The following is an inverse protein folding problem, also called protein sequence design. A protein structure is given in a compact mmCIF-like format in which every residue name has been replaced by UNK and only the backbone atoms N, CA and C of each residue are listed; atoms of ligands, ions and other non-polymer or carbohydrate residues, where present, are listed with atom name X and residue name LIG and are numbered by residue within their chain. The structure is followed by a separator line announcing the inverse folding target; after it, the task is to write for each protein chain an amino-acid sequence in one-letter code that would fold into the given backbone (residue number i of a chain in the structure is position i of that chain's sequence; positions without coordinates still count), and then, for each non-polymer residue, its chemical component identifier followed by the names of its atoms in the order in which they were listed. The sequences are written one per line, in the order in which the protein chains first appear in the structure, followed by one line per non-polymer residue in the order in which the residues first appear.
data_IF_734848952541
#
_entry.id   IF_734848952541
#
_cell.length_a   1.000
_cell.length_b   1.000
_cell.length_c   1.000
_cell.angle_alpha   90.00
_cell.angle_beta   90.00
_cell.angle_gamma   90.00
#
_symmetry.space_group_name_H-M   'P 1'
#
loop_
_entity.id
_entity.type
_entity.pdbx_description
1 polymer ?
#
# COMPACT_ATOMS: atom_id res chain seq x y z
N UNK A 1 -37.74 -20.63 8.01
CA UNK A 1 -36.22 -20.69 8.21
C UNK A 1 -35.19 -19.85 7.32
N UNK A 2 -35.91 -18.71 6.69
CA UNK A 2 -35.43 -18.30 5.60
C UNK A 2 -35.37 -16.74 5.27
N UNK A 3 -35.31 -16.30 6.20
CA UNK A 3 -34.91 -14.43 6.39
C UNK A 3 -33.94 -13.67 7.32
N UNK A 4 -32.89 -14.64 7.64
CA UNK A 4 -31.59 -14.40 7.69
C UNK A 4 -29.98 -14.25 6.72
N UNK A 5 -30.76 -14.68 5.76
CA UNK A 5 -29.11 -14.76 4.53
C UNK A 5 -29.22 -13.17 3.15
N UNK A 6 -30.43 -12.95 3.49
CA UNK A 6 -30.38 -11.42 3.12
C UNK A 6 -29.32 -10.17 3.85
N UNK A 7 -29.53 -10.13 4.74
CA UNK A 7 -28.97 -8.96 5.65
C UNK A 7 -27.51 -8.77 5.71
N UNK A 8 -26.78 -9.90 5.41
CA UNK A 8 -25.17 -9.77 5.81
C UNK A 8 -24.67 -9.29 4.01
N UNK A 9 -25.33 -9.82 3.09
CA UNK A 9 -24.72 -9.19 1.85
C UNK A 9 -25.00 -7.62 2.04
N UNK A 10 -26.12 -6.97 2.68
CA UNK A 10 -26.66 -5.74 2.47
C UNK A 10 -25.50 -5.01 3.13
N UNK A 11 -25.18 -5.46 4.61
CA UNK A 11 -24.31 -4.25 5.34
C UNK A 11 -23.15 -4.59 4.72
N UNK A 12 -22.77 -5.14 4.37
CA UNK A 12 -21.37 -5.11 3.47
C UNK A 12 -21.33 -4.53 2.35
N UNK A 13 -21.93 -4.25 1.79
CA UNK A 13 -22.67 -3.31 0.58
C UNK A 13 -22.94 -1.83 1.08
N UNK A 14 -23.43 -1.67 1.96
CA UNK A 14 -23.61 -0.49 2.44
C UNK A 14 -21.93 0.29 3.25
N UNK A 15 -21.43 -0.67 3.95
CA UNK A 15 -20.40 -0.09 4.41
C UNK A 15 -19.46 0.17 3.05
N UNK A 16 -19.06 -0.19 2.30
CA UNK A 16 -18.32 -0.22 1.15
C UNK A 16 -18.81 1.17 -0.04
N UNK A 17 -19.99 1.18 0.00
CA UNK A 17 -20.40 2.41 -1.01
C UNK A 17 -20.49 3.59 0.37
N UNK A 18 -20.07 3.49 1.54
CA UNK A 18 -20.13 4.43 2.73
C UNK A 18 -18.85 4.92 2.81
N UNK A 19 -17.65 4.48 2.50
CA UNK A 19 -16.38 4.24 2.67
C UNK A 19 -15.79 5.06 1.33
N UNK A 20 -16.34 4.23 0.18
CA UNK A 20 -15.80 4.93 -1.23
C UNK A 20 -16.62 6.47 -1.68
N UNK A 21 -18.03 6.73 -0.88
CA UNK A 21 -18.17 7.98 -0.98
C UNK A 21 -17.78 8.95 -0.08
N UNK A 22 -17.23 8.22 1.23
CA UNK A 22 -16.32 9.25 1.69
C UNK A 22 -14.82 9.53 1.28
N UNK A 23 -14.26 8.53 0.90
CA UNK A 23 -13.01 8.76 0.08
C UNK A 23 -13.11 9.67 -1.16
N UNK A 24 -14.32 9.60 -1.91
CA UNK A 24 -14.43 10.33 -2.98
C UNK A 24 -14.60 11.80 -2.68
N UNK A 25 -15.29 12.12 -1.18
CA UNK A 25 -15.65 13.57 -1.38
C UNK A 25 -14.54 13.80 -0.40
N UNK A 26 -13.92 13.00 0.13
CA UNK A 26 -12.79 13.83 1.44
C UNK A 26 -11.50 14.08 0.00
N UNK A 27 -11.43 13.44 -0.94
CA UNK A 27 -10.52 13.53 -2.13
C UNK A 27 -10.67 15.10 -2.73
N UNK A 28 -11.90 15.44 -3.08
CA UNK A 28 -12.28 16.58 -4.01
C UNK A 28 -12.45 18.02 -2.52
N UNK A 29 -12.45 17.34 -1.23
CA UNK A 29 -12.27 18.83 -0.02
C UNK A 29 -10.51 19.05 -0.16
N UNK A 30 -9.94 18.28 -0.20
CA UNK A 30 -8.25 18.23 -0.34
C UNK A 30 -8.42 18.84 -1.32
N UNK A 31 -8.47 18.73 -2.61
CA UNK A 31 -8.25 19.55 -3.98
C UNK A 31 -8.89 20.83 -3.01
N UNK A 32 -10.15 21.08 -3.05
CA UNK A 32 -10.94 22.55 -2.87
C UNK A 32 -10.47 22.80 -1.87
N UNK A 33 -9.36 23.63 -1.47
CA UNK A 33 -9.14 24.62 -1.14
C UNK A 33 -9.45 25.80 -0.41
N UNK A 34 -10.05 26.35 0.65
CA UNK A 34 -10.83 27.15 0.82
C UNK A 34 -10.24 28.71 0.70
N UNK A 35 -10.16 29.74 -0.02
CA UNK A 35 -9.97 30.56 -0.68
C UNK A 35 -9.29 31.82 0.82
N UNK A 36 -8.11 32.01 0.81
CA UNK A 36 -7.68 33.44 1.06
C UNK A 36 -8.04 33.92 2.30
N UNK A 37 -7.61 34.29 3.43
CA UNK A 37 -7.13 35.37 3.95
C UNK A 37 -5.86 35.92 3.12
N UNK A 38 -5.93 37.38 2.67
CA UNK A 38 -4.64 38.06 1.81
C UNK A 38 -3.54 38.39 2.99
N UNK A 39 -3.36 37.17 4.05
CA UNK A 39 -1.86 37.96 4.91
C UNK A 39 -0.71 37.61 3.62
N UNK A 40 0.02 38.59 3.70
CA UNK A 40 1.34 38.62 2.90
C UNK A 40 2.12 37.20 3.22
N UNK A 41 2.65 36.70 1.82
CA UNK A 41 3.14 35.31 2.04
C UNK A 41 4.77 35.79 2.20
N UNK A 42 5.21 35.80 2.92
CA UNK A 42 7.34 36.18 3.24
C UNK A 42 7.66 34.85 2.67
N UNK A 43 8.12 35.16 1.16
CA UNK A 43 8.92 34.65 0.43
C UNK A 43 10.89 34.77 0.71
N UNK A 44 11.39 33.53 1.00
CA UNK A 44 12.38 33.57 1.27
C UNK A 44 13.18 32.32 0.20
N UNK A 45 14.66 33.39 -0.41
CA UNK A 45 14.92 33.02 -1.37
C UNK A 45 16.18 31.96 -1.19
N UNK A 46 16.80 30.69 -1.66
CA UNK A 46 17.68 30.38 -1.01
C UNK A 46 18.77 30.21 -2.64
N UNK A 47 19.49 31.23 -2.65
CA UNK A 47 20.62 31.02 -3.44
C UNK A 47 21.98 30.76 -3.20
N UNK A 48 22.13 30.15 -2.27
CA UNK A 48 24.07 29.89 -1.84
C UNK A 48 23.44 28.04 -1.53
N UNK A 49 24.28 27.50 -2.15
CA UNK A 49 24.04 25.90 -2.84
C UNK A 49 25.08 25.04 -1.61
N UNK A 50 25.63 26.38 -0.37
CA UNK A 50 26.24 25.92 0.94
C UNK A 50 25.56 25.08 2.19
N UNK A 51 26.05 24.42 2.92
CA UNK A 51 25.34 23.93 4.26
C UNK A 51 24.65 24.83 4.62
N UNK A 52 26.09 26.30 5.19
CA UNK A 52 25.80 27.17 6.03
C UNK A 52 26.09 28.22 5.55
N UNK A 53 25.59 29.31 6.37
CA UNK A 53 25.80 30.65 6.00
C UNK A 53 24.51 31.56 4.96
N UNK A 54 25.01 32.93 4.57
CA UNK A 54 23.78 33.34 4.33
C UNK A 54 22.97 33.24 3.25
N UNK A 55 21.89 33.00 2.56
CA UNK A 55 21.50 32.63 1.59
C UNK A 55 21.02 31.16 1.45
N UNK A 56 21.27 30.42 2.05
CA UNK A 56 21.23 28.70 2.30
C UNK A 56 20.27 28.25 2.85
N UNK A 57 19.70 27.19 2.36
CA UNK A 57 18.37 27.02 3.22
C UNK A 57 18.46 26.35 4.65
N UNK A 58 19.29 26.40 5.15
CA UNK A 58 19.69 26.28 6.50
C UNK A 58 18.55 27.52 7.25
N UNK A 59 19.47 28.83 6.66
CA UNK A 59 19.11 30.60 6.84
C UNK A 59 17.51 30.41 6.63
N UNK A 60 17.32 29.67 5.45
CA UNK A 60 15.99 30.06 5.12
C UNK A 60 15.19 29.31 6.22
N UNK A 61 15.36 28.51 6.67
CA UNK A 61 14.57 27.38 7.59
C UNK A 61 14.65 28.51 8.88
N UNK A 62 15.55 29.23 9.54
CA UNK A 62 15.49 30.09 10.44
C UNK A 62 14.63 31.60 10.66
N UNK A 63 14.86 31.78 9.46
CA UNK A 63 13.65 32.79 8.94
C UNK A 63 12.29 32.39 8.94
N UNK A 64 12.14 31.50 8.47
CA UNK A 64 10.37 30.93 8.53
C UNK A 64 10.21 30.25 9.57
N UNK A 65 10.89 29.84 10.88
CA UNK A 65 10.64 30.14 12.03
C UNK A 65 10.29 30.89 12.65
N UNK A 66 11.02 31.78 12.43
CA UNK A 66 10.36 33.18 13.54
C UNK A 66 9.69 34.31 12.49
N UNK A 67 8.96 33.73 11.45
CA UNK A 67 8.00 33.93 11.07
C UNK A 67 6.45 34.39 11.47
N UNK A 68 5.74 35.00 11.76
CA UNK A 68 4.34 34.89 12.15
C UNK A 68 3.16 34.96 11.48
N UNK A 69 3.33 34.51 9.47
CA UNK A 69 2.46 34.26 9.00
C UNK A 69 2.88 32.96 7.93
N UNK A 70 2.19 32.85 6.60
CA UNK A 70 2.31 31.83 6.13
C UNK A 70 3.70 32.31 5.15
N UNK A 71 4.28 31.01 4.95
CA UNK A 71 5.58 31.48 4.24
C UNK A 71 6.34 30.57 2.70
N UNK A 72 6.86 31.49 2.43
CA UNK A 72 7.31 30.32 1.14
C UNK A 72 8.83 29.94 1.30
N UNK A 73 9.42 29.17 0.82
CA UNK A 73 10.91 29.23 0.16
C UNK A 73 11.22 28.28 -1.05
N UNK A 74 12.00 29.56 -2.17
CA UNK A 74 12.36 28.64 -2.98
C UNK A 74 13.45 28.35 -3.11
N UNK A 75 13.99 27.39 -3.90
CA UNK A 75 14.95 26.85 -3.78
C UNK A 75 15.54 27.07 -5.43
N UNK A 76 16.62 28.31 -5.66
CA UNK A 76 17.07 28.87 -6.85
C UNK A 76 18.48 27.88 -7.14
N UNK A 77 19.13 27.35 -6.46
CA UNK A 77 20.42 26.78 -6.45
C UNK A 77 19.81 25.39 -6.99
N UNK A 78 21.06 24.47 -8.28
CA UNK A 78 19.95 23.32 -8.76
C UNK A 78 20.69 22.06 -7.83
N UNK A 79 22.25 22.36 -6.73
CA UNK A 79 22.22 21.31 -5.64
C UNK A 79 22.91 21.70 -4.50
N UNK A 80 22.04 21.59 -3.98
CA UNK A 80 22.17 21.65 -2.23
C UNK A 80 23.22 20.70 -2.01
N UNK A 81 24.35 20.42 -1.16
CA UNK A 81 24.87 19.79 -0.56
C UNK A 81 25.26 19.82 0.98
N UNK A 82 24.19 18.92 2.14
CA UNK A 82 24.20 18.81 3.48
C UNK A 82 25.32 18.26 3.95
N UNK A 83 26.35 18.72 4.86
CA UNK A 83 26.75 18.22 6.08
C UNK A 83 26.46 17.97 7.24
N UNK A 84 25.29 18.69 8.04
CA UNK A 84 24.93 18.57 9.32
C UNK A 84 23.79 18.60 9.30
N UNK A 85 22.96 18.48 9.63
CA UNK A 85 20.87 17.77 9.79
C UNK A 85 20.60 19.35 9.82
N UNK A 86 19.55 19.26 8.92
CA UNK A 86 18.57 20.78 8.95
C UNK A 86 17.61 20.71 10.00
N UNK A 87 17.66 22.52 10.67
CA UNK A 87 16.11 22.80 11.30
C UNK A 87 15.09 22.15 11.10
N UNK A 88 14.42 21.69 12.25
CA UNK A 88 12.85 21.22 11.44
C UNK A 88 12.15 22.48 11.71
N UNK A 89 11.13 21.92 10.24
CA UNK A 89 9.86 22.93 10.20
C UNK A 89 9.19 23.03 10.75
N UNK A 90 8.98 24.10 11.55
CA UNK A 90 8.30 24.09 12.83
C UNK A 90 7.05 25.38 13.13
N UNK A 91 7.10 26.44 11.43
CA UNK A 91 6.12 27.53 11.60
C UNK A 91 4.93 26.77 11.62
N UNK A 92 3.91 27.32 12.56
CA UNK A 92 2.24 27.11 12.45
C UNK A 92 1.21 27.58 11.59
N UNK A 93 2.13 28.40 10.70
CA UNK A 93 1.14 28.76 9.69
C UNK A 93 1.34 28.17 7.96
N UNK A 94 1.96 27.22 8.35
CA UNK A 94 2.37 26.71 7.43
C UNK A 94 4.10 26.95 6.34
N UNK A 95 4.25 26.36 6.00
CA UNK A 95 5.42 26.04 5.23
C UNK A 95 5.33 25.66 3.38
N UNK A 96 5.75 26.59 2.32
CA UNK A 96 5.88 26.09 1.21
C UNK A 96 6.80 26.24 0.68
N UNK A 97 7.71 24.80 0.59
CA UNK A 97 9.06 24.99 -0.23
C UNK A 97 9.13 23.99 -1.56
N UNK A 98 9.78 25.18 -2.51
CA UNK A 98 9.40 24.88 -4.01
C UNK A 98 10.88 24.98 -4.57
N UNK A 99 11.00 23.76 -5.46
CA UNK A 99 12.35 23.64 -6.37
C UNK A 99 11.79 24.92 -7.33
N UNK A 100 12.82 25.76 -7.63
CA UNK A 100 12.54 26.87 -8.78
C UNK A 100 13.05 26.67 -9.66
N UNK A 101 14.73 25.91 -9.52
CA UNK A 101 16.01 25.66 -10.49
C UNK A 101 15.29 24.41 -11.19
N UNK A 102 15.42 23.85 -12.30
CA UNK A 102 15.72 22.59 -13.27
C UNK A 102 16.33 21.68 -12.39
N UNK A 103 15.83 20.71 -11.61
CA UNK A 103 16.54 19.71 -11.07
C UNK A 103 16.94 20.56 -9.40
N UNK A 104 16.57 21.00 -8.79
CA UNK A 104 16.59 21.63 -7.64
C UNK A 104 16.65 20.11 -6.51
N UNK A 105 18.10 19.97 -6.32
CA UNK A 105 18.23 18.63 -5.67
C UNK A 105 19.16 18.65 -4.08
N UNK A 106 18.70 18.38 -3.07
CA UNK A 106 19.18 18.33 -2.01
C UNK A 106 20.13 16.98 -1.61
N UNK A 107 21.19 16.85 -1.59
CA UNK A 107 22.01 15.66 -1.04
C UNK A 107 22.68 15.88 -0.03
N UNK A 108 22.36 14.60 0.08
CA UNK A 108 22.25 13.75 2.22
C UNK A 108 22.99 12.93 2.32
N UNK A 109 24.26 12.55 1.14
CA UNK A 109 25.34 11.82 1.38
C UNK A 109 25.92 11.88 2.81
N UNK A 110 26.50 12.96 2.62
CA UNK A 110 27.28 13.19 3.88
C UNK A 110 26.99 13.81 5.29
N UNK A 111 25.26 13.20 5.51
CA UNK A 111 24.92 13.03 6.84
C UNK A 111 25.09 11.83 7.65
N UNK A 112 25.30 11.57 8.75
CA UNK A 112 25.55 10.46 9.37
C UNK A 112 24.27 9.92 10.09
N UNK A 113 23.31 10.58 10.06
CA UNK A 113 22.15 10.11 10.61
C UNK A 113 20.90 11.25 10.49
N UNK A 114 19.68 10.59 11.22
CA UNK A 114 18.84 11.71 10.72
C UNK A 114 17.94 12.31 9.61
N UNK A 115 16.73 12.65 9.71
CA UNK A 115 15.92 13.07 8.38
C UNK A 115 16.74 13.93 7.71
N UNK A 116 16.27 14.27 6.93
CA UNK A 116 17.16 14.80 5.54
C UNK A 116 16.10 16.79 5.95
N UNK A 117 14.27 16.53 6.02
CA UNK A 117 13.53 17.79 6.18
C UNK A 117 12.76 16.61 7.80
N UNK A 118 12.51 17.61 8.71
CA UNK A 118 11.83 16.87 9.96
C UNK A 118 10.64 18.20 9.62
N UNK A 119 9.14 17.70 9.16
CA UNK A 119 8.49 18.40 8.81
C UNK A 119 7.44 18.53 10.09
N UNK A 120 7.42 19.58 10.99
CA UNK A 120 6.68 19.79 12.19
C UNK A 120 5.89 20.40 12.88
N UNK A 121 5.86 20.90 11.66
CA UNK A 121 5.18 22.34 11.56
C UNK A 121 3.78 22.02 10.84
N UNK A 122 2.41 22.45 10.37
CA UNK A 122 1.43 21.82 10.26
C UNK A 122 1.40 22.38 8.90
N UNK A 123 0.30 21.92 7.89
CA UNK A 123 0.14 23.26 6.64
C UNK A 123 1.69 23.17 5.66
N UNK A 124 2.00 21.99 5.93
CA UNK A 124 3.71 22.33 4.88
C UNK A 124 3.51 21.71 3.88
N UNK A 125 3.94 22.49 2.73
CA UNK A 125 3.89 21.51 1.54
C UNK A 125 5.37 21.76 0.53
N UNK A 126 5.68 20.79 0.00
CA UNK A 126 7.41 20.38 -0.42
C UNK A 126 6.62 19.85 -1.62
N UNK A 127 7.02 20.75 -3.36
CA UNK A 127 6.81 20.38 -4.93
C UNK A 127 8.24 20.60 -5.32
N UNK A 128 8.23 19.84 -6.76
CA UNK A 128 9.27 20.13 -7.11
C UNK A 128 10.87 19.83 -6.89
N UNK A 129 11.28 19.10 -5.99
CA UNK A 129 12.64 19.02 -5.12
C UNK A 129 12.68 17.42 -5.53
N UNK A 130 14.23 17.22 -5.40
CA UNK A 130 14.97 15.96 -5.80
C UNK A 130 15.66 15.62 -4.32
N UNK A 131 15.29 14.56 -3.17
CA UNK A 131 16.07 14.57 -2.46
C UNK A 131 17.01 12.90 -2.58
N UNK A 132 18.28 13.07 -2.25
CA UNK A 132 18.83 11.78 -2.40
C UNK A 132 20.20 11.43 -1.28
N UNK A 133 20.49 10.05 -1.67
CA UNK A 133 21.29 9.51 -0.28
C UNK A 133 21.30 9.83 0.94
N UNK A 134 19.96 9.19 1.81
CA UNK A 134 19.85 9.58 2.45
C UNK A 134 20.11 8.28 3.69
N UNK A 135 20.75 8.40 4.81
CA UNK A 135 20.98 7.39 5.88
C UNK A 135 20.04 6.71 6.60
N UNK A 136 19.00 7.99 6.64
CA UNK A 136 17.28 7.85 7.43
C UNK A 136 16.41 8.23 6.18
N UNK A 137 15.37 8.94 7.39
CA UNK A 137 14.30 9.39 5.92
C UNK A 137 14.70 10.19 5.17
N UNK A 138 14.29 10.68 4.09
CA UNK A 138 14.13 11.87 3.34
C UNK A 138 13.30 13.00 3.98
N UNK A 139 12.27 12.60 4.36
CA UNK A 139 11.15 12.97 4.83
C UNK A 139 10.65 12.59 6.18
N UNK A 140 10.84 13.24 7.21
CA UNK A 140 9.77 12.53 8.47
C UNK A 140 8.81 13.93 8.48
N UNK A 141 7.44 13.26 8.58
CA UNK A 141 6.26 13.91 8.95
C UNK A 141 5.76 14.00 10.20
N UNK A 142 5.57 15.11 11.21
CA UNK A 142 5.40 14.86 12.50
C UNK A 142 4.04 15.54 12.33
N UNK A 143 3.52 16.13 11.88
CA UNK A 143 2.98 17.51 11.44
C UNK A 143 1.33 17.12 10.98
N UNK A 144 0.20 17.07 11.10
CA UNK A 144 -1.07 17.40 9.99
C UNK A 144 -1.03 18.41 9.24
N UNK A 145 -1.65 17.71 7.79
CA UNK A 145 -1.88 18.59 6.47
C UNK A 145 -1.17 18.51 5.68
N UNK A 146 0.13 17.78 5.69
CA UNK A 146 1.33 17.48 5.04
C UNK A 146 1.02 17.45 3.64
N UNK A 147 1.94 18.06 2.38
CA UNK A 147 1.54 17.66 1.43
C UNK A 147 3.08 17.67 0.34
N UNK A 148 3.17 16.61 -0.18
CA UNK A 148 4.37 15.99 -0.92
C UNK A 148 3.87 16.34 -2.43
N UNK A 149 4.53 16.87 -3.66
CA UNK A 149 3.99 16.76 -4.79
C UNK A 149 5.37 16.83 -6.18
N UNK A 150 5.18 16.19 -7.57
CA UNK A 150 6.22 16.16 -8.09
C UNK A 150 8.00 16.23 -7.98
N UNK A 151 8.11 15.72 -7.08
CA UNK A 151 9.86 15.45 -6.25
C UNK A 151 9.98 14.13 -6.60
N UNK A 152 11.21 14.05 -6.67
CA UNK A 152 12.05 12.30 -6.36
C UNK A 152 12.50 12.49 -5.00
N UNK A 153 12.44 11.42 -4.79
CA UNK A 153 12.91 10.57 -3.46
C UNK A 153 13.94 9.43 -3.67
N UNK A 154 15.23 9.62 -3.49
CA UNK A 154 16.11 8.57 -4.69
C UNK A 154 17.08 8.20 -3.47
N UNK A 155 17.10 6.35 -3.80
CA UNK A 155 18.76 6.30 -2.62
C UNK A 155 18.39 6.39 -1.24
N UNK A 156 17.57 6.61 -0.46
CA UNK A 156 17.15 6.76 1.04
C UNK A 156 16.91 5.33 1.54
N UNK A 157 17.21 5.43 3.34
CA UNK A 157 16.39 4.54 3.83
C UNK A 157 15.14 4.33 4.08
N UNK A 158 14.47 5.42 4.08
CA UNK A 158 13.21 5.58 3.97
C UNK A 158 13.15 7.28 3.29
N UNK A 159 11.72 6.87 2.56
CA UNK A 159 11.58 8.13 1.36
C UNK A 159 11.04 9.23 1.90
N UNK A 160 9.84 8.65 2.37
CA UNK A 160 8.64 9.83 3.55
C UNK A 160 8.53 8.85 4.35
N UNK A 161 8.69 9.05 5.63
CA UNK A 161 8.27 8.47 7.09
C UNK A 161 7.05 9.56 7.71
N UNK A 162 5.83 9.19 7.65
CA UNK A 162 5.02 9.42 8.20
C UNK A 162 4.15 8.87 9.63
N UNK A 163 4.70 9.97 10.84
CA UNK A 163 4.93 9.55 12.22
C UNK A 163 3.70 9.30 13.07
N UNK A 164 3.62 8.65 14.08
CA UNK A 164 2.27 7.94 14.62
C UNK A 164 1.23 9.45 14.98
N UNK A 165 1.95 10.36 14.95
CA UNK A 165 0.94 11.46 15.55
C UNK A 165 0.81 12.71 13.87
N UNK A 166 0.80 11.93 13.01
CA UNK A 166 0.48 12.63 11.71
C UNK A 166 -0.81 12.63 11.40
N UNK A 167 -1.08 13.08 10.50
CA UNK A 167 -2.65 12.74 9.46
C UNK A 167 -2.60 13.81 8.39
N UNK A 168 -3.67 13.50 7.86
CA UNK A 168 -4.10 13.76 6.37
C UNK A 168 -2.98 14.76 5.39
N UNK A 169 -2.11 13.51 5.64
CA UNK A 169 -0.84 13.23 4.52
C UNK A 169 -1.19 13.29 2.71
N UNK A 170 -1.06 14.28 1.97
CA UNK A 170 -0.60 13.84 0.87
C UNK A 170 0.58 13.66 -0.27
N UNK A 171 0.69 12.01 -0.69
CA UNK A 171 2.03 12.20 -1.33
C UNK A 171 1.26 12.02 -2.71
N UNK A 172 1.48 13.23 -3.68
CA UNK A 172 0.99 13.15 -5.35
C UNK A 172 1.72 13.62 -6.10
N UNK A 173 2.21 12.23 -7.26
CA UNK A 173 2.62 12.85 -8.13
C UNK A 173 3.97 12.56 -8.18
N UNK A 174 4.24 11.91 -6.57
CA UNK A 174 6.25 12.05 -6.79
C UNK A 174 6.59 10.50 -7.53
N UNK A 175 8.24 10.50 -7.30
CA UNK A 175 8.98 9.33 -7.67
C UNK A 175 9.38 9.04 -6.67
N UNK A 176 9.43 7.70 -6.28
CA UNK A 176 10.39 7.08 -4.83
C UNK A 176 11.34 5.87 -5.61
N UNK A 177 12.50 6.00 -5.93
CA UNK A 177 13.04 5.20 -6.35
C UNK A 177 14.71 4.61 -6.11
N UNK A 178 14.81 3.23 -5.80
CA UNK A 178 15.96 2.76 -5.32
C UNK A 178 15.89 2.91 -3.71
N UNK A 179 14.71 3.33 -3.02
CA UNK A 179 15.24 3.55 -1.39
C UNK A 179 14.86 1.76 -0.69
N UNK A 180 15.40 1.91 0.51
CA UNK A 180 14.81 0.72 1.28
C UNK A 180 13.17 0.13 1.64
N UNK A 181 12.71 1.61 1.72
CA UNK A 181 11.20 1.92 1.47
C UNK A 181 11.03 2.87 1.12
N UNK A 182 10.14 2.92 0.35
CA UNK A 182 9.18 4.03 -0.60
C UNK A 182 8.85 5.18 0.38
N UNK A 183 7.60 4.84 1.35
CA UNK A 183 7.30 5.43 1.99
C UNK A 183 6.37 4.44 3.00
N UNK A 184 6.65 4.48 4.36
CA UNK A 184 6.29 4.32 5.61
C UNK A 184 5.25 5.51 6.71
N UNK A 185 4.10 4.67 6.33
CA UNK A 185 3.06 5.35 7.71
C UNK A 185 3.72 4.28 8.87
N UNK A 186 3.45 5.61 10.28
CA UNK A 186 3.42 4.61 11.60
C UNK A 186 2.41 4.10 11.95
N UNK A 187 1.99 4.32 13.15
CA UNK A 187 0.68 3.81 13.67
C UNK A 187 -0.70 4.65 13.67
N UNK A 188 -0.55 6.00 13.05
CA UNK A 188 -1.28 6.90 12.93
C UNK A 188 -2.07 7.83 11.60
N UNK A 189 -1.18 7.27 10.59
CA UNK A 189 -1.35 7.83 9.31
C UNK A 189 -2.96 8.34 9.17
N UNK A 190 -3.81 9.01 9.59
CA UNK A 190 -5.01 9.12 9.60
C UNK A 190 -5.51 9.86 7.91
N UNK A 191 -6.40 9.67 7.65
CA UNK A 191 -6.75 10.13 6.22
C UNK A 191 -5.81 10.64 5.31
N UNK A 192 -5.02 10.16 5.09
CA UNK A 192 -3.78 10.09 4.37
C UNK A 192 -4.13 9.54 2.36
N UNK A 193 -3.32 10.32 1.98
CA UNK A 193 -3.83 9.40 0.28
C UNK A 193 -2.56 9.86 -0.25
N UNK A 194 -2.02 8.48 -0.82
CA UNK A 194 -0.84 8.23 -1.88
C UNK A 194 -1.42 8.15 -2.95
N UNK A 195 -1.33 8.71 -4.28
CA UNK A 195 -2.45 8.93 -5.63
C UNK A 195 -1.07 9.76 -6.38
N UNK A 196 -1.11 8.80 -7.76
CA UNK A 196 -0.59 9.19 -9.21
C UNK A 196 0.82 9.15 -8.61
N UNK A 197 1.66 8.59 -7.74
CA UNK A 197 3.16 7.77 -7.43
C UNK A 197 3.78 7.09 -8.20
N UNK A 198 5.20 6.85 -8.85
CA UNK A 198 6.06 5.83 -9.08
C UNK A 198 6.77 5.46 -8.16
N UNK A 199 6.70 4.04 -7.60
CA UNK A 199 7.19 3.66 -6.93
C UNK A 199 8.53 2.71 -7.60
N UNK A 200 9.55 2.42 -7.51
CA UNK A 200 10.69 1.67 -8.30
C UNK A 200 11.53 1.07 -7.49
N UNK A 201 11.69 -0.08 -7.74
CA UNK A 201 13.35 -0.32 -6.90
C UNK A 201 13.78 -0.08 -5.87
N UNK A 202 12.64 -0.30 -5.56
CA UNK A 202 12.34 0.00 -3.69
C UNK A 202 12.37 -1.40 -2.64
N UNK A 203 13.55 -1.68 -2.44
CA UNK A 203 14.03 -2.84 -1.68
C UNK A 203 13.32 -3.72 -1.04
N UNK A 204 12.59 -3.03 0.22
CA UNK A 204 12.30 -3.65 0.64
C UNK A 204 10.53 -4.08 0.48
N UNK A 205 10.45 -3.07 0.15
CA UNK A 205 8.75 -2.24 -0.07
C UNK A 205 8.48 -1.05 -0.60
N UNK A 206 7.55 -0.82 -1.81
CA UNK A 206 7.29 0.53 -2.46
C UNK A 206 6.31 1.27 -1.17
N UNK A 207 5.43 0.88 -0.35
CA UNK A 207 4.64 1.12 0.60
C UNK A 207 4.59 0.38 1.86
N UNK A 208 4.52 0.67 3.02
CA UNK A 208 4.49 0.31 4.18
C UNK A 208 4.01 0.91 4.91
N UNK A 209 2.75 0.03 5.24
CA UNK A 209 1.57 0.88 6.37
C UNK A 209 1.20 -0.28 7.56
N UNK A 210 2.34 -0.44 8.71
CA UNK A 210 1.34 -1.31 9.47
C UNK A 210 1.95 -1.01 10.66
N UNK A 211 1.13 -1.22 11.44
CA UNK A 211 1.18 -1.17 13.19
C UNK A 211 1.11 -2.47 13.44
N UNK A 212 1.35 -2.23 15.09
CA UNK A 212 0.95 -3.32 16.47
C UNK A 212 -0.28 -3.71 16.71
N UNK A 213 -1.00 -2.88 16.38
CA UNK A 213 -2.16 -3.67 16.81
C UNK A 213 -3.36 -2.73 16.09
N UNK A 214 -4.93 -2.89 15.83
CA UNK A 214 -5.57 -2.14 15.33
C UNK A 214 -6.43 -0.69 16.53
N UNK A 215 -6.70 0.63 16.14
CA UNK A 215 -6.83 1.32 17.19
C UNK A 215 -8.65 2.09 16.36
N UNK A 216 -9.25 2.15 17.49
CA UNK A 216 -10.28 2.39 17.52
C UNK A 216 -10.80 3.86 16.47
N UNK A 217 -9.81 4.83 16.76
CA UNK A 217 -10.00 6.03 16.29
C UNK A 217 -9.22 6.13 14.39
N UNK A 218 -9.03 5.13 13.89
CA UNK A 218 -8.51 4.66 12.31
C UNK A 218 -9.45 5.46 11.48
N UNK A 219 -8.22 6.30 10.96
CA UNK A 219 -8.96 6.95 9.62
C UNK A 219 -8.43 6.09 8.81
N UNK A 220 -8.65 6.28 7.55
CA UNK A 220 -8.49 5.36 6.41
C UNK A 220 -7.20 6.14 5.60
N UNK A 221 -6.41 4.90 4.88
CA UNK A 221 -5.45 5.55 4.11
C UNK A 221 -5.76 5.27 2.51
N UNK A 222 -6.17 6.06 1.41
CA UNK A 222 -6.10 6.09 0.37
C UNK A 222 -4.99 5.86 -0.51
N UNK A 223 -4.89 4.90 -1.20
CA UNK A 223 -3.86 4.31 -2.31
C UNK A 223 -4.26 4.04 -3.80
N UNK A 224 -4.29 5.06 -4.60
CA UNK A 224 -4.81 4.95 -5.76
C UNK A 224 -4.24 5.76 -6.94
N UNK A 225 -4.23 4.79 -7.91
CA UNK A 225 -4.04 5.41 -9.11
C UNK A 225 -1.92 5.45 -9.46
N UNK A 226 -1.65 4.99 -8.40
CA UNK A 226 0.20 4.63 -8.28
C UNK A 226 0.43 3.58 -9.07
N UNK A 227 1.74 3.75 -9.30
CA UNK A 227 2.51 2.81 -9.70
C UNK A 227 3.88 2.13 -9.03
N UNK A 228 3.72 0.92 -8.74
CA UNK A 228 4.67 0.04 -7.94
C UNK A 228 5.63 -0.91 -9.42
N UNK A 229 6.68 -0.88 -9.27
CA UNK A 229 7.63 -1.92 -10.55
C UNK A 229 8.95 -1.91 -9.77
N UNK A 230 9.22 -3.39 -10.01
CA UNK A 230 10.34 -4.02 -9.17
C UNK A 230 10.90 -3.68 -7.84
N UNK A 231 9.50 -3.58 -7.31
CA UNK A 231 9.52 -3.50 -5.48
C UNK A 231 9.93 -4.74 -5.17
N UNK A 232 10.39 -4.78 -3.88
CA UNK A 232 10.63 -5.99 -2.88
C UNK A 232 9.25 -6.60 -2.44
N UNK A 233 8.49 -5.65 -2.24
CA UNK A 233 6.62 -6.20 -1.64
C UNK A 233 6.28 -4.43 -2.42
N UNK A 234 5.53 -4.35 -3.23
CA UNK A 234 4.64 -3.37 -3.62
C UNK A 234 3.95 -2.95 -2.86
N UNK A 235 3.04 -3.26 -1.89
CA UNK A 235 2.28 -2.90 -0.87
C UNK A 235 2.57 -3.64 0.22
N UNK A 236 2.49 -3.23 1.63
CA UNK A 236 2.34 -4.48 2.77
C UNK A 236 1.55 -3.40 3.78
N UNK A 237 0.70 -3.55 4.29
CA UNK A 237 -0.95 -3.15 5.19
C UNK A 237 -0.88 -3.76 6.22
N UNK A 238 -0.90 -3.41 7.56
CA UNK A 238 -1.24 -4.49 8.80
C UNK A 238 -2.15 -3.63 10.17
N UNK A 239 -3.25 -4.26 10.34
CA UNK A 239 -3.70 -3.42 11.16
C UNK A 239 -4.22 -1.80 11.71
N UNK A 240 -3.96 -1.31 9.67
CA UNK A 240 -4.55 -0.47 9.27
C UNK A 240 -5.50 0.04 8.55
N UNK A 241 -6.50 0.23 8.37
CA UNK A 241 -7.60 0.44 7.48
C UNK A 241 -7.07 0.94 6.25
N UNK A 242 -7.10 0.14 4.85
CA UNK A 242 -6.16 0.82 3.46
C UNK A 242 -7.42 0.38 2.63
N UNK A 243 -7.63 1.55 1.70
CA UNK A 243 -8.16 1.58 0.72
C UNK A 243 -7.03 1.87 -0.86
N UNK A 244 -7.06 0.33 -1.50
CA UNK A 244 -5.78 -0.02 -2.62
C UNK A 244 -6.46 -0.06 -3.70
N UNK A 245 -6.79 0.98 -4.56
CA UNK A 245 -7.66 0.93 -6.01
C UNK A 245 -6.97 1.87 -6.88
N UNK A 246 -7.42 0.62 -8.00
CA UNK A 246 -6.59 1.50 -9.50
C UNK A 246 -5.07 1.72 -9.33
N UNK A 247 -4.75 0.74 -8.72
CA UNK A 247 -2.80 0.45 -9.03
C UNK A 247 -2.49 -0.13 -9.57
N UNK A 248 -1.14 -0.21 -10.48
CA UNK A 248 -0.50 -0.77 -12.20
C UNK A 248 1.02 -1.30 -10.27
N UNK A 249 0.89 -2.46 -10.35
CA UNK A 249 1.98 -3.28 -9.75
C UNK A 249 2.21 -4.11 -11.39
N UNK A 250 3.72 -4.05 -11.21
CA UNK A 250 4.61 -4.70 -12.48
C UNK A 250 5.98 -5.63 -11.64
N UNK A 251 6.23 -6.34 -11.88
CA UNK A 251 7.26 -6.93 -11.23
C UNK A 251 7.91 -7.08 -10.48
N UNK A 252 6.97 -7.04 -8.84
CA UNK A 252 7.31 -7.04 -7.87
C UNK A 252 7.99 -8.54 -7.54
N UNK A 253 8.92 -8.51 -6.78
CA UNK A 253 9.75 -9.60 -6.20
C UNK A 253 9.17 -10.64 -5.11
N UNK A 254 8.32 -9.61 -4.17
CA UNK A 254 7.61 -11.18 -3.11
C UNK A 254 5.94 -11.41 -3.36
N UNK A 255 5.51 -10.00 -3.36
CA UNK A 255 3.97 -10.17 -3.58
C UNK A 255 3.69 -8.43 -3.72
N UNK A 256 2.77 -8.63 -5.32
CA UNK A 256 2.14 -7.14 -5.27
C UNK A 256 1.48 -6.69 -4.22
N UNK A 257 0.66 -6.95 -3.17
CA UNK A 257 0.15 -6.83 -2.22
C UNK A 257 0.21 -7.80 -1.00
N UNK A 258 0.75 -7.63 0.43
CA UNK A 258 0.72 -8.21 1.39
C UNK A 258 -0.33 -7.46 3.22
N UNK A 259 -1.31 -8.19 2.83
CA UNK A 259 -1.66 -7.89 3.91
C UNK A 259 -1.83 -8.49 5.07
N UNK A 260 -2.02 -7.82 6.26
CA UNK A 260 -2.27 -8.66 7.39
C UNK A 260 -2.81 -7.71 8.58
N UNK A 261 -3.89 -8.50 9.48
CA UNK A 261 -4.50 -8.50 10.34
C UNK A 261 -6.10 -7.86 10.44
N UNK A 262 -6.14 -6.43 10.25
CA UNK A 262 -6.79 -5.72 9.57
C UNK A 262 -7.56 -5.58 8.51
N UNK A 263 -8.87 -5.45 8.09
CA UNK A 263 -9.25 -5.19 7.08
C UNK A 263 -8.85 -4.41 5.90
N UNK A 264 -9.17 -4.34 4.67
CA UNK A 264 -8.38 -3.79 3.89
C UNK A 264 -9.83 -3.95 2.62
N UNK A 265 -9.78 -2.79 1.39
CA UNK A 265 -10.69 -2.84 0.39
C UNK A 265 -9.67 -2.52 -0.98
N UNK A 266 -9.30 -3.82 -1.51
CA UNK A 266 -8.34 -3.64 -2.68
C UNK A 266 -8.89 -4.09 -3.87
N UNK A 267 -9.15 -2.95 -4.52
CA UNK A 267 -10.35 -3.10 -6.06
C UNK A 267 -9.54 -2.13 -7.07
N UNK A 268 -9.47 -3.37 -8.61
CA UNK A 268 -9.70 -2.77 -9.52
C UNK A 268 -8.31 -2.42 -10.19
N UNK A 269 -7.57 -3.29 -9.42
CA UNK A 269 -5.96 -2.87 -9.26
C UNK A 269 -5.90 -4.07 -10.53
N UNK A 270 -4.46 -3.61 -11.66
CA UNK A 270 -3.86 -4.34 -12.18
C UNK A 270 -2.23 -5.26 -11.70
N UNK A 271 -2.15 -6.16 -11.63
CA UNK A 271 -0.97 -7.19 -11.17
C UNK A 271 -0.21 -7.75 -12.31
N UNK A 272 0.66 -7.62 -12.62
CA UNK A 272 1.20 -7.87 -13.98
C UNK A 272 2.78 -8.42 -13.57
N UNK A 273 3.15 -9.99 -13.70
CA UNK A 273 4.33 -10.86 -13.85
C UNK A 273 5.16 -10.64 -12.50
N UNK A 274 6.37 -11.24 -12.81
CA UNK A 274 7.38 -10.95 -11.55
C UNK A 274 7.16 -11.22 -10.33
N UNK A 275 6.44 -10.97 -9.50
CA UNK A 275 5.90 -11.62 -8.17
C UNK A 275 5.55 -12.70 -7.70
N UNK A 276 6.37 -13.46 -6.85
CA UNK A 276 6.02 -14.67 -6.67
C UNK A 276 4.03 -15.33 -6.71
N UNK A 277 3.56 -13.96 -5.69
CA UNK A 277 2.10 -13.78 -5.29
C UNK A 277 1.62 -12.23 -5.56
N UNK A 278 0.46 -12.34 -5.83
CA UNK A 278 -0.32 -10.97 -6.16
C UNK A 278 -0.83 -10.67 -5.25
N UNK A 279 -1.54 -11.43 -4.53
CA UNK A 279 -2.84 -10.32 -3.61
C UNK A 279 -2.53 -12.01 -2.12
N UNK A 280 -1.70 -11.49 -1.41
CA UNK A 280 -1.49 -11.98 -0.25
C UNK A 280 -2.84 -11.41 0.85
N UNK A 281 -4.00 -12.44 1.61
CA UNK A 281 -4.25 -11.59 3.07
C UNK A 281 -4.19 -12.36 4.04
N UNK A 282 -3.40 -12.05 5.27
CA UNK A 282 -2.82 -13.80 6.06
C UNK A 282 -3.29 -12.64 7.48
N UNK A 283 -3.70 -13.83 7.88
CA UNK A 283 -4.38 -13.46 9.47
C UNK A 283 -5.32 -11.88 9.74
N UNK A 284 -6.30 -12.31 8.03
CA UNK A 284 -7.31 -10.73 7.81
C UNK A 284 -8.41 -11.12 8.47
N UNK A 285 -9.24 -10.28 8.97
CA UNK A 285 -10.36 -9.96 9.61
C UNK A 285 -11.73 -8.91 8.21
N UNK A 286 -11.87 -9.25 7.61
CA UNK A 286 -13.53 -8.89 6.93
C UNK A 286 -12.41 -8.05 5.42
N UNK A 287 -11.56 -8.77 4.85
CA UNK A 287 -10.95 -7.87 3.46
C UNK A 287 -11.99 -8.42 2.49
N UNK A 288 -11.96 -6.96 1.61
CA UNK A 288 -12.66 -7.16 0.22
C UNK A 288 -11.37 -7.13 -0.78
N UNK A 289 -11.34 -8.44 -1.70
CA UNK A 289 -10.78 -8.60 -2.56
C UNK A 289 -11.52 -8.45 -3.85
N UNK A 290 -11.84 -7.84 -4.57
CA UNK A 290 -12.81 -7.13 -5.68
C UNK A 290 -12.11 -6.74 -6.87
N UNK A 291 -12.61 -6.94 -8.37
CA UNK A 291 -12.30 -6.59 -9.54
C UNK A 291 -11.19 -6.26 -9.64
N UNK A 292 -10.06 -7.55 -9.35
CA UNK A 292 -9.05 -7.15 -9.64
C UNK A 292 -8.35 -7.89 -10.85
N UNK A 293 -7.34 -7.19 -11.57
CA UNK A 293 -6.78 -8.53 -12.78
C UNK A 293 -5.41 -8.90 -12.53
N UNK A 294 -5.00 -10.24 -12.48
CA UNK A 294 -4.12 -10.66 -12.55
C UNK A 294 -3.12 -11.69 -13.18
N UNK A 295 -2.34 -11.31 -13.75
CA UNK A 295 -1.43 -11.79 -14.88
C UNK A 295 -0.10 -12.31 -14.76
N UNK A 296 0.66 -13.64 -14.65
CA UNK A 296 1.58 -14.11 -14.88
C UNK A 296 2.27 -14.29 -13.97
N UNK A 297 1.72 -14.66 -12.78
CA UNK A 297 2.32 -14.64 -11.65
C UNK A 297 2.55 -16.24 -11.23
N UNK A 298 3.92 -16.14 -10.58
CA UNK A 298 4.33 -17.83 -10.15
C UNK A 298 4.33 -18.07 -9.33
N UNK A 299 3.23 -18.06 -8.44
CA UNK A 299 2.78 -18.83 -7.55
C UNK A 299 1.06 -18.43 -7.33
N UNK A 300 0.93 -17.85 -6.20
CA UNK A 300 -0.36 -17.58 -6.09
C UNK A 300 -1.11 -16.57 -6.25
N UNK A 301 -1.96 -15.97 -7.48
CA UNK A 301 -2.91 -14.97 -8.04
C UNK A 301 -3.38 -14.23 -6.84
N UNK A 302 -4.60 -14.69 -5.84
CA UNK A 302 -4.80 -14.59 -4.27
C UNK A 302 -4.77 -15.73 -3.27
N UNK A 303 -4.14 -15.30 -2.52
CA UNK A 303 -3.80 -16.04 -0.89
C UNK A 303 -4.67 -15.44 0.04
N UNK A 304 -5.52 -16.49 0.54
CA UNK A 304 -6.58 -16.32 1.62
C UNK A 304 -6.41 -17.17 2.50
N UNK A 305 -5.11 -16.95 3.69
CA UNK A 305 -4.23 -17.49 4.64
C UNK A 305 -4.84 -17.41 6.31
N UNK A 306 -5.25 -18.18 7.09
CA UNK A 306 -5.77 -17.88 8.59
C UNK A 306 -6.56 -16.37 8.54
N UNK A 307 -7.46 -16.47 7.34
CA UNK A 307 -8.10 -15.20 7.28
C UNK A 307 -9.85 -15.47 7.79
N UNK A 308 -10.56 -14.47 8.20
CA UNK A 308 -11.45 -14.50 8.16
C UNK A 308 -12.91 -13.85 7.64
N UNK A 309 -13.94 -14.03 7.28
CA UNK A 309 -14.75 -12.65 6.66
C UNK A 309 -14.46 -12.37 5.23
N UNK A 310 -13.02 -12.73 4.81
CA UNK A 310 -12.76 -12.02 3.47
C UNK A 310 -13.65 -12.54 2.33
N UNK A 311 -13.80 -11.75 1.34
CA UNK A 311 -14.28 -11.53 0.17
C UNK A 311 -13.57 -11.42 -0.99
N UNK A 312 -13.31 -12.36 -1.58
CA UNK A 312 -12.58 -12.17 -2.88
C UNK A 312 -14.02 -12.54 -3.98
N UNK A 313 -13.91 -11.52 -5.13
CA UNK A 313 -15.26 -10.97 -5.76
C UNK A 313 -14.69 -10.48 -7.11
N UNK A 314 -15.18 -11.08 -8.12
CA UNK A 314 -14.90 -10.42 -9.75
C UNK A 314 -13.69 -10.09 -9.84
N UNK A 315 -12.44 -11.06 -9.17
CA UNK A 315 -11.14 -10.88 -9.65
C UNK A 315 -11.49 -11.58 -11.07
N UNK A 316 -10.41 -11.72 -11.92
CA UNK A 316 -9.63 -12.11 -13.21
C UNK A 316 -8.36 -12.28 -12.89
N UNK A 317 -8.04 -13.79 -12.99
CA UNK A 317 -6.86 -14.34 -12.96
C UNK A 317 -5.96 -15.04 -14.43
N UNK A 318 -5.01 -14.76 -14.61
CA UNK A 318 -4.89 -15.40 -16.30
C UNK A 318 -3.45 -15.89 -15.97
N UNK A 319 -2.74 -17.42 -15.92
CA UNK A 319 -1.72 -17.41 -16.26
C UNK A 319 -0.97 -17.10 -15.19
N UNK A 320 -1.82 -18.21 -13.79
CA UNK A 320 -1.11 -17.92 -12.58
C UNK A 320 -0.45 -18.98 -12.11
N UNK A 321 0.61 -19.66 -11.23
CA UNK A 321 0.65 -20.78 -10.55
C UNK A 321 -0.52 -21.24 -10.47
N UNK A 322 -1.37 -20.83 -9.18
CA UNK A 322 -2.18 -20.44 -8.82
C UNK A 322 -3.26 -19.87 -9.01
N UNK A 323 -4.55 -20.02 -8.96
CA UNK A 323 -5.88 -19.09 -9.04
C UNK A 323 -5.86 -18.43 -7.49
N UNK A 324 -6.96 -19.05 -6.94
CA UNK A 324 -7.12 -18.90 -5.33
C UNK A 324 -6.74 -19.75 -4.78
N UNK A 325 -6.57 -19.41 -3.42
CA UNK A 325 -5.89 -20.27 -2.57
C UNK A 325 -6.78 -20.26 -0.99
N UNK A 326 -7.36 -20.62 0.00
CA UNK A 326 -7.93 -20.39 1.00
C UNK A 326 -6.99 -21.54 1.96
N UNK A 327 -6.06 -20.65 2.73
CA UNK A 327 -5.39 -21.61 3.53
C UNK A 327 -5.81 -21.65 5.25
N UNK A 328 -6.03 -22.39 5.73
CA UNK A 328 -5.54 -22.67 7.28
C UNK A 328 -7.31 -21.27 7.83
N UNK A 329 -8.49 -21.51 7.57
CA UNK A 329 -8.92 -20.38 7.02
C UNK A 329 -10.09 -20.47 8.71
N UNK A 330 -10.60 -19.58 9.47
CA UNK A 330 -11.36 -19.77 11.09
C UNK A 330 -12.80 -20.39 10.45
N UNK A 331 -12.98 -21.09 10.93
CA UNK A 331 -13.96 -22.51 10.40
C UNK A 331 -15.35 -21.21 11.91
N UNK A 332 -15.07 -20.57 12.59
CA UNK A 332 -16.16 -19.30 12.83
C UNK A 332 -16.70 -18.69 11.76
N UNK A 333 -15.61 -18.03 10.96
CA UNK A 333 -16.10 -16.96 9.98
C UNK A 333 -15.53 -17.12 8.80
N UNK A 334 -17.15 -17.83 7.74
CA UNK A 334 -16.30 -18.31 6.25
C UNK A 334 -16.12 -17.17 5.50
N UNK A 335 -14.73 -17.38 4.86
CA UNK A 335 -14.52 -17.06 3.63
C UNK A 335 -15.28 -17.19 2.39
N UNK A 336 -15.02 -16.20 1.50
CA UNK A 336 -16.61 -16.28 0.34
C UNK A 336 -15.55 -15.96 -0.62
N UNK A 337 -15.37 -17.07 -1.64
CA UNK A 337 -14.77 -16.59 -3.31
C UNK A 337 -16.33 -16.80 -4.26
N UNK A 338 -16.18 -15.41 -5.00
CA UNK A 338 -17.57 -15.86 -6.13
C UNK A 338 -17.54 -14.49 -7.09
N UNK A 339 -17.86 -14.89 -8.14
CA UNK A 339 -17.99 -14.67 -9.51
C UNK A 339 -16.15 -14.50 -9.60
N UNK A 340 -15.21 -15.49 -9.14
CA UNK A 340 -13.99 -14.99 -10.03
C UNK A 340 -13.94 -15.71 -11.18
N UNK A 341 -13.08 -15.35 -12.05
CA UNK A 341 -12.47 -15.85 -13.18
C UNK A 341 -11.04 -16.29 -13.39
N UNK A 342 -10.59 -17.67 -13.57
CA UNK A 342 -9.26 -18.37 -13.50
C UNK A 342 -8.68 -18.63 -15.05
N UNK A 343 -8.03 -18.62 -15.60
CA UNK A 343 -7.43 -19.08 -16.81
C UNK A 343 -6.12 -19.57 -17.23
N UNK A 344 -6.17 -20.53 -17.24
CA UNK A 344 -4.61 -21.39 -17.42
C UNK A 344 -4.00 -21.39 -16.29
N UNK A 345 -3.95 -21.65 -15.13
CA UNK A 345 -3.57 -21.75 -13.73
C UNK A 345 -2.98 -22.99 -14.57
N UNK A 346 -1.23 -22.14 -13.80
CA UNK A 346 -0.50 -23.67 -14.02
C UNK A 346 -0.26 -24.87 -13.26
N UNK A 347 -1.07 -24.58 -12.35
CA UNK A 347 -1.25 -25.95 -11.12
C UNK A 347 -2.94 -25.74 -11.30
N UNK A 348 -3.17 -25.68 -10.15
CA UNK A 348 -4.84 -25.39 -9.53
C UNK A 348 -5.31 -24.42 -9.52
N UNK A 349 -6.39 -24.58 -9.53
CA UNK A 349 -7.23 -23.31 -9.99
C UNK A 349 -7.65 -22.38 -8.92
N UNK A 350 -8.13 -23.33 -8.13
CA UNK A 350 -8.63 -23.11 -6.68
C UNK A 350 -8.00 -23.98 -5.51
N UNK A 351 -7.42 -23.44 -4.68
CA UNK A 351 -6.61 -24.40 -3.40
C UNK A 351 -7.71 -24.44 -2.43
N UNK A 352 -8.26 -25.26 -1.46
CA UNK A 352 -8.70 -25.24 0.05
C UNK A 352 -8.27 -26.24 0.79
N UNK A 353 -6.83 -25.99 1.80
CA UNK A 353 -6.55 -26.86 2.71
C UNK A 353 -6.83 -26.43 3.56
N UNK A 354 -7.07 -26.83 4.41
CA UNK A 354 -7.70 -26.53 6.24
C UNK A 354 -8.23 -26.06 5.93
N UNK A 355 -9.26 -25.75 5.33
CA UNK A 355 -10.79 -24.20 5.28
C UNK A 355 -11.86 -24.89 4.54
N UNK A 356 -12.57 -24.18 4.96
CA UNK A 356 -14.08 -24.15 4.81
C UNK A 356 -14.80 -22.83 3.84
N UNK A 357 -14.55 -22.26 2.79
CA UNK A 357 -14.95 -21.43 2.18
C UNK A 357 -16.51 -21.76 1.27
N UNK A 358 -16.91 -20.46 1.32
CA UNK A 358 -18.21 -20.52 0.32
C UNK A 358 -17.44 -20.26 -1.01
N UNK A 359 -17.37 -21.35 -2.11
CA UNK A 359 -17.14 -21.13 -3.40
C UNK A 359 -18.46 -20.57 -4.41
N UNK A 360 -19.00 -19.67 -4.67
CA UNK A 360 -19.82 -19.46 -5.44
C UNK A 360 -19.87 -18.83 -6.80
N UNK A 361 -20.30 -19.80 -8.19
CA UNK A 361 -20.25 -19.00 -9.33
C UNK A 361 -18.66 -18.67 -9.90
N UNK A 362 -18.32 -19.40 -9.52
CA UNK A 362 -16.32 -18.94 -10.06
C UNK A 362 -16.29 -19.92 -10.89
N UNK A 363 -15.74 -19.36 -12.22
CA UNK A 363 -15.14 -20.11 -13.39
C UNK A 363 -13.47 -20.17 -13.55
N UNK A 364 -13.33 -22.09 -13.87
CA UNK A 364 -11.74 -22.20 -13.75
C UNK A 364 -11.59 -22.89 -15.01
N UNK A 365 -11.19 -22.11 -15.81
CA UNK A 365 -10.77 -22.84 -17.45
C UNK A 365 -9.43 -23.17 -17.44
N UNK A 366 -9.33 -24.17 -18.21
CA UNK A 366 -8.22 -24.52 -18.33
C UNK A 366 -6.63 -24.85 -17.63
N UNK A 367 -7.13 -25.60 -16.70
CA UNK A 367 -6.43 -25.61 -15.24
C UNK A 367 -5.54 -26.87 -15.88
N UNK A 368 -4.27 -26.91 -15.74
CA UNK A 368 -3.11 -27.54 -15.94
C UNK A 368 -3.12 -28.74 -14.89
N UNK A 369 -3.56 -28.97 -13.67
CA UNK A 369 -3.81 -29.77 -12.86
C UNK A 369 -4.99 -30.17 -12.39
N UNK A 370 -5.79 -29.09 -11.31
CA UNK A 370 -7.20 -29.44 -10.69
C UNK A 370 -8.23 -28.19 -10.64
N UNK A 371 -8.86 -27.87 -11.17
CA UNK A 371 -9.66 -26.95 -11.03
C UNK A 371 -9.93 -26.54 -9.85
N UNK A 372 -10.47 -27.52 -8.96
CA UNK A 372 -10.20 -27.03 -7.48
C UNK A 372 -9.69 -28.61 -7.12
N UNK A 373 -9.06 -28.38 -6.00
CA UNK A 373 -8.26 -28.73 -4.97
C UNK A 373 -8.76 -28.82 -3.66
N UNK A 374 -9.20 -29.94 -3.16
CA UNK A 374 -9.38 -29.67 -1.55
C UNK A 374 -8.32 -30.90 -0.88
N UNK A 375 -8.07 -30.14 0.19
CA UNK A 375 -7.06 -30.67 1.18
C UNK A 375 -6.83 -31.00 2.98
N UNK A 376 -7.18 -31.88 3.67
CA UNK A 376 -7.15 -32.11 4.77
C UNK A 376 -5.73 -31.31 5.33
N UNK A 377 -5.83 -30.28 6.07
CA UNK A 377 -4.36 -30.12 7.45
C UNK A 377 -4.05 -30.76 8.48
N UNK A 378 -3.14 -31.53 7.88
CA UNK A 378 -2.43 -32.03 9.65
C UNK A 378 -1.09 -31.45 10.40
N UNK A 379 -1.74 -30.55 11.24
CA UNK A 379 -0.62 -30.09 12.42
C UNK A 379 0.14 -31.09 12.78
N UNK A 380 1.78 -30.66 12.52
CA UNK A 380 2.54 -31.64 13.60
C UNK A 380 2.33 -31.68 14.67
N UNK A 381 1.54 -31.37 15.61
CA UNK A 381 0.98 -31.98 16.91
C UNK A 381 -0.21 -30.91 17.08
N UNK A 382 -1.22 -31.41 16.23
CA UNK A 382 -2.71 -30.46 16.18
C UNK A 382 -3.59 -31.67 16.07
N UNK A 383 -4.92 -31.80 16.03
CA UNK A 383 -6.02 -32.35 15.47
C UNK A 383 -6.09 -31.91 14.20
N UNK A 384 -6.38 -33.09 12.81
CA UNK A 384 -6.69 -33.09 11.70
C UNK A 384 -7.85 -31.70 11.70
N UNK A 385 -7.65 -30.63 10.83
CA UNK A 385 -8.43 -29.09 10.26
C UNK A 385 -9.54 -30.43 8.95
N UNK A 386 -10.39 -30.39 8.95
CA UNK A 386 -11.09 -30.85 7.60
C UNK A 386 -11.14 -29.59 6.81
N UNK A 387 -11.54 -29.60 5.21
CA UNK A 387 -11.96 -28.82 4.43
C UNK A 387 -12.94 -29.49 4.21
N UNK A 388 -14.31 -28.49 4.08
CA UNK A 388 -15.29 -28.59 3.41
C UNK A 388 -15.80 -27.38 3.13
N UNK A 389 -15.44 -27.27 1.69
CA UNK A 389 -16.09 -26.11 0.82
C UNK A 389 -17.82 -26.08 0.71
N UNK A 390 -18.09 -25.10 0.83
CA UNK A 390 -19.06 -25.12 -0.12
C UNK A 390 -19.38 -24.82 -1.32
N UNK A 391 -20.48 -25.72 -2.12
CA UNK A 391 -20.04 -25.42 -3.80
C UNK A 391 -21.36 -24.64 -4.37
N UNK A 392 -21.49 -23.58 -4.90
CA UNK A 392 -22.81 -23.04 -5.64
C UNK A 392 -22.68 -23.28 -7.21
N UNK A 393 -22.94 -23.11 -7.75
CA UNK A 393 -23.01 -22.94 -9.49
C UNK A 393 -21.85 -22.68 -10.19
N UNK A 394 -20.37 -23.47 -9.22
CA UNK A 394 -19.13 -23.25 -10.26
C UNK A 394 -18.76 -23.89 -11.34
N UNK A 395 -18.64 -23.36 -12.45
CA UNK A 395 -17.97 -24.03 -13.71
C UNK A 395 -16.13 -24.28 -13.86
N UNK A 396 -16.33 -25.52 -13.69
CA UNK A 396 -14.78 -26.21 -13.69
C UNK A 396 -14.69 -26.69 -14.79
N UNK A 397 -14.96 -26.62 -16.15
CA UNK A 397 -14.67 -26.55 -17.54
C UNK A 397 -14.56 -28.38 -17.46
N UNK A 398 -13.65 -28.75 -18.28
CA UNK A 398 -13.22 -29.81 -18.41
C UNK A 398 -11.89 -30.22 -17.55
N UNK A 399 -11.80 -29.29 -16.63
CA UNK A 399 -10.60 -29.90 -15.86
C UNK A 399 -10.79 -30.33 -14.32
N UNK A 400 -10.61 -31.01 -14.03
CA UNK A 400 -10.92 -32.57 -12.83
C UNK A 400 -10.42 -31.44 -10.92
N UNK A 401 -11.32 -32.34 -10.71
CA UNK A 401 -12.02 -31.45 -9.49
C UNK A 401 -11.28 -32.75 -8.23
N UNK A 402 -9.99 -32.59 -7.34
CA UNK A 402 -9.43 -33.36 -6.25
C UNK A 402 -10.17 -33.38 -5.17
N UNK A 403 -10.63 -34.44 -4.21
CA UNK A 403 -11.27 -34.33 -3.12
C UNK A 403 -10.14 -35.58 -2.73
N UNK A 404 -8.61 -35.51 -1.99
CA UNK A 404 -8.25 -36.37 -1.99
C UNK A 404 -7.44 -35.94 -0.07
N UNK A 405 -6.95 -36.97 0.26
CA UNK A 405 -6.48 -37.65 1.60
C UNK A 405 -4.73 -37.15 0.90
N UNK A 406 -3.88 -36.90 2.19
CA UNK A 406 -2.68 -36.47 1.51
C UNK A 406 -1.59 -37.51 0.77
N UNK A 407 -1.46 -37.65 -0.53
CA UNK A 407 -0.45 -37.71 -0.87
C UNK A 407 0.65 -37.14 -0.33
N UNK A 408 1.97 -37.60 0.05
CA UNK A 408 2.95 -36.76 0.02
C UNK A 408 4.06 -36.64 -1.14
N UNK A 409 3.40 -35.55 -1.38
CA UNK A 409 4.10 -34.84 -2.84
C UNK A 409 5.59 -35.11 -2.27
N UNK A 410 6.73 -35.72 -2.62
CA UNK A 410 8.04 -35.95 -2.47
C UNK A 410 8.78 -34.91 -2.73
N UNK A 411 9.19 -34.11 -1.86
CA UNK A 411 10.26 -32.73 -1.53
C UNK A 411 10.67 -32.78 -2.66
N UNK A 412 11.19 -31.64 -3.74
CA UNK A 412 12.21 -31.83 -4.50
C UNK A 412 13.75 -31.55 -4.10
N UNK A 413 14.19 -32.91 -3.43
CA UNK A 413 15.56 -32.81 -3.25
C UNK A 413 16.30 -31.52 -3.80
N UNK A 414 17.09 -30.36 -2.48
CA UNK A 414 18.12 -29.95 -3.24
C UNK A 414 19.22 -30.48 -3.90
N UNK A 415 19.68 -30.25 -4.54
CA UNK A 415 21.49 -30.14 -5.11
C UNK A 415 21.77 -29.43 -5.75
#
# INVERSE_FOLDING_TARGET
MAIRRRSIVAVGTFVLLGVLAGLGRWYETQRAQPQRTTKTTVIVHVTNAGDRGPGTLREALFIVAAATGPTSIAIEVPNIRLETALPAFVNGNGVRLVGQASGAQIDAQALNSGPVLDISGPNTSIEGITIKQCPAAAILVRAVRFRLSLSTIDSCDVGVEVADNASDTLLERNHFLRNRLGVRFGASGHNSAVVNNEFTDDKDSGLWAVRSAPDSRDGVIGIHDNKFTEDGTGLVAGNIPVVVERNDFINDHEAAVHLVGAGAVIRGNRINGGAAMGIVAENVRGAIIDDNELEGLTAYGVMVRGSSNTLVRANRLHNCGYGLAFVLGDAKSVSTAVDNTIIEPKFNGIDVIGDSPILRRNQVLRAHAYALHVEDFQPPNGPKVQSQPFLDNNNFGNSPVSRGSPTVAAQPSRR
#
